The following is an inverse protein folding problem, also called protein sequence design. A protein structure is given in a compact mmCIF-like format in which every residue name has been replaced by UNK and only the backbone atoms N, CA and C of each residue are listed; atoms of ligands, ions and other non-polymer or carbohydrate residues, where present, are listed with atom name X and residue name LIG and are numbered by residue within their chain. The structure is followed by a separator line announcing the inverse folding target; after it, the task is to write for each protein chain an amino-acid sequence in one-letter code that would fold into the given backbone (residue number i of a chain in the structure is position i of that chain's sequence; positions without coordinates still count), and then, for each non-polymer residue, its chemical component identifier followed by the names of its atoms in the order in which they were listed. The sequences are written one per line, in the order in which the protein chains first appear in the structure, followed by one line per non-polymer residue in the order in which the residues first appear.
data_IF_095724085145
#
_entry.id   IF_095724085145
#
_cell.length_a   1.000
_cell.length_b   1.000
_cell.length_c   1.000
_cell.angle_alpha   90.00
_cell.angle_beta   90.00
_cell.angle_gamma   90.00
#
_symmetry.space_group_name_H-M   'P 1'
#
loop_
_entity.id
_entity.type
_entity.pdbx_description
1 polymer ?
#
# COMPACT_ATOMS: atom_id res chain seq x y z
N UNK A 1 0.29 -16.02 17.08
CA UNK A 1 -0.23 -15.38 15.89
C UNK A 1 0.03 -14.20 15.12
N UNK A 2 -0.03 -14.72 13.87
CA UNK A 2 0.32 -13.34 12.73
C UNK A 2 0.33 -14.01 11.49
N UNK A 3 -1.13 -13.48 10.83
CA UNK A 3 -1.62 -13.27 9.52
C UNK A 3 -0.15 -12.78 8.65
N UNK A 4 0.31 -13.13 7.75
CA UNK A 4 1.30 -12.76 7.31
C UNK A 4 0.48 -11.28 6.73
N UNK A 5 1.48 -10.21 6.13
CA UNK A 5 1.07 -9.41 5.33
C UNK A 5 0.78 -10.03 3.76
N UNK A 6 -0.11 -10.77 3.48
CA UNK A 6 -0.34 -11.73 2.17
C UNK A 6 -0.44 -10.79 0.99
N UNK A 7 -0.62 -9.43 1.19
CA UNK A 7 -0.87 -8.18 0.18
C UNK A 7 0.20 -7.31 0.29
N UNK A 8 1.62 -7.37 -0.47
CA UNK A 8 2.71 -6.61 -0.60
C UNK A 8 1.84 -5.19 -0.79
N UNK A 9 0.61 -4.22 -0.75
CA UNK A 9 0.49 -3.03 -0.98
C UNK A 9 -0.11 -2.60 0.03
N UNK A 10 -0.43 -3.58 1.14
CA UNK A 10 -0.48 -3.20 2.78
C UNK A 10 0.42 -2.40 3.51
N UNK A 11 2.02 -2.81 3.04
CA UNK A 11 3.11 -2.01 3.50
C UNK A 11 3.31 -0.29 2.85
N UNK A 12 2.74 -0.05 2.36
CA UNK A 12 2.61 1.38 0.99
C UNK A 12 1.69 2.26 2.29
N UNK A 13 2.26 3.56 2.45
CA UNK A 13 1.69 4.64 2.94
C UNK A 13 0.24 4.90 1.76
N UNK A 14 -0.52 5.18 1.71
CA UNK A 14 -1.91 5.68 1.62
C UNK A 14 -1.71 6.51 -0.25
N UNK A 15 -0.76 7.67 0.24
CA UNK A 15 -0.51 8.52 -1.11
C UNK A 15 0.80 7.83 -1.86
N UNK A 16 1.42 6.77 -1.48
CA UNK A 16 2.06 5.81 -2.15
C UNK A 16 1.65 4.57 -2.55
N UNK A 17 0.53 4.12 -2.41
CA UNK A 17 -0.71 2.99 -2.78
C UNK A 17 -1.54 3.74 -4.37
N UNK A 18 -1.65 5.48 -3.81
CA UNK A 18 -2.82 6.52 -4.71
C UNK A 18 -1.42 6.66 -6.15
N UNK A 19 -0.40 6.92 -5.85
CA UNK A 19 0.46 7.44 -6.92
C UNK A 19 0.74 5.75 -7.80
N UNK A 20 0.79 4.95 -7.28
CA UNK A 20 1.03 3.84 -7.90
C UNK A 20 -0.10 3.35 -8.46
N UNK A 21 -0.90 3.54 -8.34
CA UNK A 21 -2.45 3.43 -8.33
C UNK A 21 -2.73 3.61 -9.64
N UNK A 22 -2.31 5.16 -10.07
CA UNK A 22 -2.50 5.88 -11.26
C UNK A 22 -1.45 5.99 -12.22
N UNK A 23 0.09 5.70 -11.83
CA UNK A 23 0.86 5.50 -12.23
C UNK A 23 0.78 3.79 -13.19
N UNK A 24 0.34 3.07 -12.53
CA UNK A 24 -0.37 1.50 -13.25
C UNK A 24 -1.35 1.55 -14.40
N UNK A 25 -2.61 2.57 -14.06
CA UNK A 25 -3.25 2.94 -15.19
C UNK A 25 -2.93 3.78 -16.58
N UNK A 26 -1.86 4.67 -16.03
CA UNK A 26 -1.58 5.33 -17.27
C UNK A 26 -0.31 4.26 -18.08
N UNK A 27 0.19 3.46 -17.28
CA UNK A 27 0.90 2.31 -17.92
C UNK A 27 0.68 0.80 -17.98
N UNK A 28 -0.49 1.23 -17.70
CA UNK A 28 -1.47 -0.26 -18.71
C UNK A 28 -0.69 -1.52 -17.74
N UNK A 29 -0.84 -3.23 -18.38
CA UNK A 29 0.15 -3.95 -18.33
C UNK A 29 1.92 -4.41 -18.04
N UNK A 30 2.79 -3.21 -18.65
CA UNK A 30 3.35 -2.38 -18.30
C UNK A 30 4.38 -1.56 -17.65
N UNK A 31 3.42 -1.27 -16.64
CA UNK A 31 3.46 -0.70 -15.36
C UNK A 31 4.90 -0.95 -14.54
N UNK A 32 5.03 -2.16 -14.24
CA UNK A 32 6.04 -2.68 -13.53
C UNK A 32 7.50 -2.39 -14.36
N UNK A 33 7.82 -2.82 -15.60
CA UNK A 33 8.75 -2.19 -16.17
C UNK A 33 8.65 -1.00 -16.62
N UNK A 34 7.94 -0.14 -16.93
CA UNK A 34 8.13 1.23 -16.41
C UNK A 34 8.03 2.21 -15.30
N UNK A 35 7.98 1.32 -14.21
CA UNK A 35 8.63 1.93 -12.70
C UNK A 35 9.83 1.44 -12.74
N UNK A 36 10.12 0.71 -12.76
CA UNK A 36 11.29 0.03 -12.75
C UNK A 36 12.83 0.84 -13.37
N UNK A 37 12.23 1.24 -14.51
CA UNK A 37 13.03 2.37 -15.57
C UNK A 37 12.95 3.84 -15.03
N UNK A 38 11.59 4.15 -14.03
CA UNK A 38 11.16 5.08 -14.02
C UNK A 38 12.58 5.26 -12.38
N UNK A 39 12.45 4.25 -11.75
CA UNK A 39 13.43 4.39 -10.64
C UNK A 39 14.84 4.56 -10.98
N UNK A 40 15.31 3.50 -11.96
CA UNK A 40 16.44 4.04 -12.48
C UNK A 40 17.23 5.04 -12.93
N UNK A 41 16.46 5.92 -13.45
CA UNK A 41 16.33 7.34 -13.77
C UNK A 41 15.80 8.14 -13.09
N UNK A 42 15.44 8.10 -11.33
CA UNK A 42 14.71 8.68 -10.53
C UNK A 42 13.49 9.58 -11.16
N UNK A 43 12.93 9.30 -11.92
CA UNK A 43 11.76 10.29 -12.94
C UNK A 43 10.82 10.79 -12.12
N UNK A 44 10.66 10.43 -10.69
CA UNK A 44 9.29 10.38 -10.35
C UNK A 44 10.00 10.85 -8.46
N UNK A 45 10.03 11.63 -8.04
CA UNK A 45 10.41 12.14 -6.65
C UNK A 45 9.38 12.04 -6.09
N UNK A 46 9.80 11.81 -4.63
CA UNK A 46 8.61 11.66 -3.93
C UNK A 46 7.73 10.16 -3.86
N UNK A 47 6.27 10.10 -3.66
CA UNK A 47 6.17 9.12 -3.16
C UNK A 47 6.41 7.48 -4.02
N UNK A 48 6.60 7.75 -5.04
CA UNK A 48 7.13 6.35 -6.24
C UNK A 48 8.89 6.04 -5.81
N UNK A 49 9.62 6.95 -5.76
CA UNK A 49 11.23 7.14 -4.72
C UNK A 49 10.97 6.74 -3.57
N UNK A 50 10.58 7.06 -2.39
CA UNK A 50 9.89 6.21 -1.49
C UNK A 50 9.78 4.83 -1.14
N UNK A 51 8.63 4.47 -2.45
CA UNK A 51 9.05 3.20 -2.37
C UNK A 51 9.89 2.29 -2.75
N UNK A 52 11.22 2.81 -3.64
CA UNK A 52 11.71 2.34 -3.41
C UNK A 52 12.60 2.04 -2.34
N UNK A 53 13.16 3.28 -2.05
CA UNK A 53 14.04 3.15 -1.03
C UNK A 53 13.54 2.53 0.82
N UNK A 54 12.34 2.29 0.80
CA UNK A 54 11.90 1.60 1.39
C UNK A 54 11.59 0.00 1.59
N UNK A 55 11.45 -0.57 -0.14
CA UNK A 55 11.21 -1.92 -0.25
C UNK A 55 11.42 -2.25 -1.26
N UNK A 56 12.42 -1.70 -1.85
CA UNK A 56 13.37 -1.71 -2.91
C UNK A 56 13.08 -2.52 -4.16
N UNK A 57 13.69 -2.73 -5.52
CA UNK A 57 13.18 -3.12 -6.51
C UNK A 57 12.70 -4.90 -6.72
N UNK A 58 12.71 -5.60 -6.24
CA UNK A 58 12.30 -6.93 -5.58
C UNK A 58 11.20 -7.14 -5.17
N UNK A 59 10.67 -5.78 -4.59
CA UNK A 59 9.43 -5.96 -4.11
C UNK A 59 7.99 -5.73 -5.18
N UNK A 60 8.49 -5.38 -6.26
CA UNK A 60 7.85 -5.52 -7.79
C UNK A 60 7.70 -6.81 -8.34
N UNK A 61 8.40 -7.82 -7.94
CA UNK A 61 8.22 -9.34 -8.01
C UNK A 61 7.19 -9.87 -7.41
N UNK A 62 6.78 -9.86 -5.98
CA UNK A 62 5.82 -9.82 -5.53
C UNK A 62 4.52 -9.28 -5.50
N UNK A 63 4.50 -7.82 -5.67
CA UNK A 63 3.19 -7.36 -6.02
C UNK A 63 2.30 -7.59 -7.27
N UNK A 64 1.60 -8.36 -7.12
CA UNK A 64 0.74 -9.01 -7.80
C UNK A 64 -0.58 -8.60 -8.11
N UNK A 65 -1.11 -8.43 -9.70
CA UNK A 65 -2.20 -7.36 -10.06
C UNK A 65 -3.47 -7.51 -9.31
N UNK A 66 -3.99 -9.09 -8.89
CA UNK A 66 -5.06 -9.39 -8.40
C UNK A 66 -4.72 -8.33 -6.69
N UNK A 67 -3.78 -7.83 -6.11
CA UNK A 67 -3.53 -7.15 -5.03
C UNK A 67 -3.99 -5.86 -5.15
N UNK A 68 -4.12 -5.06 -6.26
CA UNK A 68 -4.76 -3.68 -6.45
C UNK A 68 -6.64 -4.40 -6.63
N UNK A 69 -7.18 -5.27 -6.84
CA UNK A 69 -8.48 -5.49 -7.12
C UNK A 69 -8.26 -6.17 -4.97
N UNK A 70 -7.60 -6.54 -4.43
CA UNK A 70 -8.13 -6.24 -2.51
C UNK A 70 -7.94 -5.24 -2.04
N UNK A 71 -7.13 -4.06 -2.43
CA UNK A 71 -6.56 -2.86 -2.08
C UNK A 71 -8.33 -2.00 -1.60
N UNK A 72 -8.87 -1.82 -2.97
CA UNK A 72 -9.79 -0.90 -3.40
C UNK A 72 -11.43 -0.97 -2.35
N UNK A 73 -11.30 -2.27 -1.62
CA UNK A 73 -12.18 -2.35 -0.37
C UNK A 73 -12.10 -1.69 0.42
N UNK A 74 -10.60 -1.54 1.13
CA UNK A 74 -10.82 -1.09 2.28
C UNK A 74 -10.17 0.79 2.37
N UNK A 75 -10.22 1.21 1.59
CA UNK A 75 -10.07 2.65 1.44
C UNK A 75 -11.36 3.26 1.55
N UNK A 76 -12.53 2.80 1.72
CA UNK A 76 -14.34 2.96 1.69
C UNK A 76 -14.30 2.60 3.23
N UNK A 77 -13.72 1.49 3.66
CA UNK A 77 -13.30 0.80 5.07
C UNK A 77 -12.33 1.31 6.19
N UNK A 78 -12.54 2.37 6.37
CA UNK A 78 -12.09 2.97 7.51
C UNK A 78 -12.91 3.49 8.71
N UNK A 79 -13.24 2.73 9.29
CA UNK A 79 -13.83 2.53 10.97
C UNK A 79 -12.75 3.39 11.95
N UNK A 80 -12.42 4.31 12.00
CA UNK A 80 -12.15 5.19 13.15
C UNK A 80 -11.50 4.66 14.26
N UNK A 81 -9.92 4.58 13.76
CA UNK A 81 -9.48 3.47 15.44
C UNK A 81 -8.81 4.61 16.16
N UNK A 82 -9.87 5.63 16.71
CA UNK A 82 -10.23 6.33 17.51
C UNK A 82 -10.12 5.55 19.16
N UNK A 83 -9.47 4.46 19.49
CA UNK A 83 -8.71 4.43 20.95
C UNK A 83 -10.21 4.14 21.78
N UNK A 84 -10.21 2.55 21.62
CA UNK A 84 -11.28 1.43 22.58
C UNK A 84 -9.99 1.43 23.53
N UNK A 85 -10.38 2.16 24.67
CA UNK A 85 -9.18 1.94 26.18
C UNK A 85 -9.96 2.63 26.98
N UNK A 86 -11.23 2.23 27.13
CA UNK A 86 -11.92 1.99 28.15
C UNK A 86 -12.90 0.89 28.51
N UNK A 87 -12.61 -0.17 28.93
CA UNK A 87 -13.40 -1.26 28.53
C UNK A 87 -14.15 -1.04 30.40
N UNK A 88 -15.56 -0.61 30.52
CA UNK A 88 -15.84 -0.47 31.33
C UNK A 88 -16.85 -1.95 32.48
N UNK A 89 -16.52 -1.98 33.15
CA UNK A 89 -17.49 -2.85 34.14
C UNK A 89 -17.91 -1.68 35.14
N UNK A 90 -19.40 -1.80 35.16
CA UNK A 90 -19.97 -1.18 36.57
C UNK A 90 -20.64 -2.80 37.01
N UNK A 91 -21.16 -2.84 38.28
CA UNK A 91 -21.47 -1.93 39.22
C UNK A 91 -20.40 -2.22 40.41
N UNK A 92 -20.78 -2.42 41.77
CA UNK A 92 -22.14 -2.01 42.86
C UNK A 92 -21.03 -1.54 43.99
N UNK A 93 -21.32 -0.63 44.33
CA UNK A 93 -22.05 -0.26 46.55
C UNK A 93 -22.45 0.96 46.09
#
# INVERSE_FOLDING_TARGET
MTRKSENPLDQLEPGQLEALSRFRDEAGTRWKSKLLAGWVRAAHPGHLQAIRNQLGPEWLATVKDDHFRQGQTRVDSRPNHANDTAQAPRPRM
#
